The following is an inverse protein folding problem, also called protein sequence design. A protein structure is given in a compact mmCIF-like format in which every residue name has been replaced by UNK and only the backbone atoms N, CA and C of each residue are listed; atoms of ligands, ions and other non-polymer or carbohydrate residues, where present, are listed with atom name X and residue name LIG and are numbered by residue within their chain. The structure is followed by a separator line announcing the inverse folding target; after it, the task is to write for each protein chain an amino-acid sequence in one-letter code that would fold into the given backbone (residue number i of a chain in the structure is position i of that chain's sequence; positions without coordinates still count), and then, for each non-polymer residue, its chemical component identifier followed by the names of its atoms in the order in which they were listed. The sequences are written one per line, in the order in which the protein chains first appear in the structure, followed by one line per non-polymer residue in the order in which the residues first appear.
data_IF_853706676881
#
_entry.id   IF_853706676881
#
_cell.length_a   1.000
_cell.length_b   1.000
_cell.length_c   1.000
_cell.angle_alpha   90.00
_cell.angle_beta   90.00
_cell.angle_gamma   90.00
#
_symmetry.space_group_name_H-M   'P 1'
#
loop_
_entity.id
_entity.type
_entity.pdbx_description
1 polymer ?
#
# COMPACT_ATOMS: atom_id res chain seq x y z
N UNK A 1 28.99 -8.59 50.21
CA UNK A 1 28.25 -7.08 49.49
C UNK A 1 28.71 -7.42 47.81
N UNK A 2 29.83 -7.92 47.92
CA UNK A 2 30.75 -7.87 46.85
C UNK A 2 29.54 -8.59 45.31
N UNK A 3 29.34 -9.65 45.41
CA UNK A 3 28.60 -10.75 45.00
C UNK A 3 26.61 -9.93 44.70
N UNK A 4 26.44 -9.10 45.01
CA UNK A 4 25.16 -8.03 44.51
C UNK A 4 25.08 -6.80 44.35
N UNK A 5 26.36 -6.86 44.21
CA UNK A 5 26.50 -5.29 43.01
C UNK A 5 26.78 -5.77 41.90
N UNK A 6 27.24 -6.71 41.71
CA UNK A 6 27.64 -8.02 40.25
C UNK A 6 26.27 -8.07 39.33
N UNK A 7 25.15 -8.46 40.70
CA UNK A 7 23.54 -9.08 39.81
C UNK A 7 22.84 -7.46 39.35
N UNK A 8 23.24 -6.38 39.82
CA UNK A 8 22.38 -4.95 40.11
C UNK A 8 22.91 -4.62 38.58
N UNK A 9 24.12 -4.60 38.03
CA UNK A 9 24.70 -4.34 37.10
C UNK A 9 24.42 -5.11 35.65
N UNK A 10 23.92 -5.98 35.78
CA UNK A 10 23.90 -7.03 34.62
C UNK A 10 21.56 -6.90 34.75
N UNK A 11 21.22 -6.10 35.28
CA UNK A 11 19.63 -5.94 35.32
C UNK A 11 19.79 -4.83 34.35
N UNK A 12 20.49 -4.10 34.94
CA UNK A 12 20.39 -2.64 34.18
C UNK A 12 20.29 -2.40 32.78
N UNK A 13 21.25 -3.50 32.26
CA UNK A 13 21.35 -3.76 30.58
C UNK A 13 20.03 -4.33 29.72
N UNK A 14 19.10 -4.83 30.32
CA UNK A 14 18.13 -5.52 29.77
C UNK A 14 17.21 -4.08 29.32
N UNK A 15 17.58 -3.17 29.68
CA UNK A 15 15.86 -2.21 30.06
C UNK A 15 16.25 -1.32 28.69
N UNK A 16 17.69 -1.18 27.73
CA UNK A 16 17.97 -0.65 26.87
C UNK A 16 17.36 -1.60 25.88
N UNK A 17 15.92 -2.47 25.66
CA UNK A 17 15.67 -2.42 24.00
C UNK A 17 14.57 -0.91 23.35
N UNK A 18 15.29 -0.55 22.53
CA UNK A 18 15.18 0.21 21.80
C UNK A 18 14.04 -0.41 21.00
N UNK A 19 12.65 -0.38 21.41
CA UNK A 19 11.67 -0.34 20.53
C UNK A 19 11.38 0.86 19.93
N UNK A 20 12.40 0.79 18.23
CA UNK A 20 11.83 1.51 17.14
C UNK A 20 10.64 1.64 17.06
N UNK A 21 9.64 2.73 17.17
CA UNK A 21 8.28 2.77 17.08
C UNK A 21 8.54 2.64 15.78
N UNK A 22 6.61 1.84 15.10
CA UNK A 22 6.78 1.38 13.76
C UNK A 22 5.73 2.76 13.16
N UNK A 23 6.52 3.88 12.26
CA UNK A 23 5.86 4.44 11.73
C UNK A 23 4.72 3.63 10.74
N UNK A 24 3.34 4.10 11.30
CA UNK A 24 1.96 3.49 10.99
C UNK A 24 1.64 3.72 9.49
N UNK A 25 2.31 4.60 9.09
CA UNK A 25 2.45 4.90 7.25
C UNK A 25 3.27 4.98 6.22
N UNK A 26 4.67 4.59 6.98
CA UNK A 26 5.50 3.60 5.75
C UNK A 26 5.49 2.99 4.72
N UNK A 27 5.35 3.01 3.96
CA UNK A 27 5.81 1.60 2.63
C UNK A 27 7.19 1.61 2.90
N UNK A 28 7.86 0.38 3.13
CA UNK A 28 8.60 -0.04 2.86
C UNK A 28 8.58 -1.42 1.97
N UNK A 29 9.72 -2.09 2.07
CA UNK A 29 10.01 -3.37 0.84
C UNK A 29 9.27 -4.59 0.85
N UNK A 30 9.15 -4.48 2.94
CA UNK A 30 8.40 -5.62 3.17
C UNK A 30 7.26 -5.39 3.93
N UNK A 31 6.89 -4.30 4.10
CA UNK A 31 5.42 -3.44 4.93
C UNK A 31 4.73 -2.62 4.37
N UNK A 32 3.29 -2.39 4.75
CA UNK A 32 2.73 -1.21 4.58
C UNK A 32 1.98 -0.98 6.19
N UNK A 33 2.77 -0.06 6.78
CA UNK A 33 2.28 0.49 7.88
C UNK A 33 2.76 -0.90 8.89
N UNK A 34 1.48 -1.00 9.45
CA UNK A 34 1.67 -2.34 10.24
C UNK A 34 1.41 -3.85 9.63
N UNK A 35 1.44 -3.37 8.26
CA UNK A 35 0.66 -4.62 7.81
C UNK A 35 2.34 -5.66 6.88
N UNK A 36 2.46 -6.74 6.96
CA UNK A 36 3.23 -7.50 6.32
C UNK A 36 3.01 -8.27 5.42
N UNK A 37 3.56 -9.05 4.48
CA UNK A 37 2.96 -10.04 3.37
C UNK A 37 3.12 -11.74 3.88
N UNK A 38 2.96 -11.85 5.44
CA UNK A 38 2.68 -12.70 6.53
C UNK A 38 1.51 -12.18 7.23
N UNK A 39 1.00 -11.21 6.82
CA UNK A 39 -0.58 -10.67 7.75
C UNK A 39 -1.43 -11.27 7.60
N UNK A 40 -2.82 -11.75 8.21
CA UNK A 40 -3.24 -12.93 8.19
C UNK A 40 -4.74 -11.99 8.09
N UNK A 41 -5.57 -12.34 7.16
CA UNK A 41 -7.04 -12.14 7.41
C UNK A 41 -7.28 -11.55 8.81
N UNK A 42 -7.44 -12.55 9.65
CA UNK A 42 -7.92 -12.54 11.06
C UNK A 42 -7.66 -11.30 12.07
N UNK A 43 -6.16 -11.04 11.62
CA UNK A 43 -5.19 -10.12 12.59
C UNK A 43 -5.66 -8.83 12.24
N UNK A 44 -6.43 -8.34 11.03
CA UNK A 44 -6.59 -7.07 10.58
C UNK A 44 -7.80 -6.32 11.07
N UNK A 45 -8.60 -6.86 12.16
CA UNK A 45 -9.34 -6.06 12.97
C UNK A 45 -8.19 -5.42 14.40
N UNK A 46 -7.92 -6.41 14.45
CA UNK A 46 -6.68 -6.32 15.67
C UNK A 46 -5.40 -5.21 15.39
N UNK A 47 -5.02 -5.40 14.42
CA UNK A 47 -4.38 -4.11 13.37
C UNK A 47 -4.71 -2.97 13.61
N UNK A 48 -6.15 -2.69 13.04
CA UNK A 48 -7.02 -1.96 12.68
C UNK A 48 -8.14 -1.22 13.54
N UNK A 49 -7.56 -1.68 14.68
CA UNK A 49 -8.63 -1.36 16.00
C UNK A 49 -9.41 0.11 15.95
N UNK A 50 -8.60 0.87 16.32
CA UNK A 50 -8.45 2.27 15.79
C UNK A 50 -9.56 3.27 14.67
N UNK A 51 -10.13 2.04 13.79
CA UNK A 51 -10.33 1.98 12.09
C UNK A 51 -11.40 1.57 12.04
N UNK A 52 -12.18 1.78 10.97
CA UNK A 52 -13.80 1.15 10.64
C UNK A 52 -13.39 0.08 9.46
N UNK A 53 -12.81 -1.39 9.91
CA UNK A 53 -12.75 -2.83 9.10
C UNK A 53 -14.17 -2.72 8.56
N UNK A 54 -14.51 -2.67 6.87
CA UNK A 54 -15.53 -3.49 6.26
C UNK A 54 -15.20 -4.87 5.30
N UNK A 55 -15.83 -5.47 5.34
CA UNK A 55 -15.60 -7.20 4.59
C UNK A 55 -16.80 -6.78 3.90
N UNK A 56 -16.97 -7.57 3.09
CA UNK A 56 -18.06 -7.65 2.09
C UNK A 56 -18.74 -9.21 2.60
N UNK A 57 -19.91 -9.53 2.30
CA UNK A 57 -20.49 -10.75 3.40
C UNK A 57 -20.80 -11.56 2.05
N UNK A 58 -20.61 -12.70 1.72
CA UNK A 58 -21.28 -13.65 0.67
C UNK A 58 -22.23 -13.54 0.42
N UNK A 59 -22.82 -13.47 -0.41
CA UNK A 59 -24.10 -13.37 -1.25
C UNK A 59 -24.61 -12.16 -1.89
N UNK A 60 -23.77 -11.18 -2.42
CA UNK A 60 -23.41 -10.04 -3.29
C UNK A 60 -22.53 -10.09 -4.50
N UNK A 61 -22.46 -11.34 -4.30
CA UNK A 61 -21.53 -11.78 -5.38
C UNK A 61 -21.48 -11.17 -6.83
N UNK A 62 -22.72 -10.55 -7.27
CA UNK A 62 -22.99 -10.14 -8.52
C UNK A 62 -21.93 -8.62 -8.90
N UNK A 63 -21.60 -8.29 -7.64
CA UNK A 63 -20.76 -6.73 -7.88
C UNK A 63 -19.43 -6.45 -8.02
N UNK A 64 -19.10 -8.09 -7.54
CA UNK A 64 -17.24 -8.12 -7.92
C UNK A 64 -16.63 -7.75 -6.85
N UNK A 65 -15.56 -7.81 -6.98
CA UNK A 65 -14.41 -7.81 -6.09
C UNK A 65 -15.28 -8.68 -4.12
N UNK A 66 -15.73 -9.26 -4.07
CA UNK A 66 -16.62 -9.87 -3.04
C UNK A 66 -15.41 -9.85 -1.53
N UNK A 67 -14.43 -9.60 -2.17
CA UNK A 67 -13.07 -10.65 -1.48
C UNK A 67 -12.43 -9.46 -0.25
N UNK A 68 -12.65 -8.01 -0.82
CA UNK A 68 -11.86 -7.06 -0.79
C UNK A 68 -12.32 -6.48 0.88
N UNK A 69 -10.78 -5.92 1.59
CA UNK A 69 -11.23 -6.15 2.99
C UNK A 69 -11.16 -3.92 3.16
N UNK A 70 -12.12 -3.54 3.29
CA UNK A 70 -11.57 -1.90 2.72
C UNK A 70 -11.78 -1.15 4.32
N UNK A 71 -10.50 -0.49 4.95
CA UNK A 71 -9.95 0.01 5.66
C UNK A 71 -10.59 1.62 5.91
N UNK A 72 -11.45 2.15 7.14
CA UNK A 72 -11.91 3.64 6.73
C UNK A 72 -10.95 4.04 8.20
N UNK A 73 -10.82 5.56 8.14
CA UNK A 73 -10.92 6.32 9.32
C UNK A 73 -12.22 6.41 10.01
N UNK A 74 -12.23 6.62 11.15
CA UNK A 74 -13.51 6.71 11.73
C UNK A 74 -14.59 8.57 10.75
N UNK A 75 -13.86 8.81 10.50
CA UNK A 75 -14.15 10.50 10.01
C UNK A 75 -14.70 9.68 8.34
N UNK A 76 -14.40 8.34 8.33
CA UNK A 76 -15.15 7.31 6.39
C UNK A 76 -13.97 7.91 5.63
N UNK A 77 -13.11 8.60 5.99
CA UNK A 77 -11.71 8.64 4.93
C UNK A 77 -11.67 7.14 4.57
N UNK A 78 -11.48 7.03 3.14
CA UNK A 78 -10.59 5.42 3.19
C UNK A 78 -9.28 5.64 2.88
N UNK A 79 -8.81 4.73 3.64
CA UNK A 79 -7.43 4.17 3.92
C UNK A 79 -6.75 3.83 2.88
N UNK A 80 -7.30 2.38 3.29
CA UNK A 80 -6.66 1.17 2.26
C UNK A 80 -7.38 0.08 1.63
N UNK A 81 -7.24 -0.54 0.80
CA UNK A 81 -8.27 -1.51 0.44
C UNK A 81 -7.15 -2.99 0.58
N UNK A 82 -7.37 -3.89 1.37
CA UNK A 82 -6.61 -4.93 1.56
C UNK A 82 -6.98 -6.31 0.57
N UNK A 83 -6.43 -7.11 -0.60
CA UNK A 83 -7.33 -7.96 -1.51
C UNK A 83 -6.68 -9.36 -0.48
N UNK A 84 -7.19 -9.95 0.24
CA UNK A 84 -6.54 -11.50 0.35
C UNK A 84 -5.93 -12.31 -0.64
N UNK A 85 -5.07 -13.33 -0.61
CA UNK A 85 -4.10 -14.24 -1.64
C UNK A 85 -5.95 -15.57 -1.36
N UNK A 86 -6.33 -15.75 -0.87
CA UNK A 86 -7.56 -16.32 -0.90
C UNK A 86 -8.64 -15.96 -0.41
N UNK A 87 -9.74 -15.82 -1.06
CA UNK A 87 -10.97 -15.60 -0.81
C UNK A 87 -12.06 -16.32 0.49
N UNK A 88 -12.14 -15.65 0.99
CA UNK A 88 -13.27 -16.27 2.24
C UNK A 88 -12.30 -17.24 3.33
N UNK A 89 -10.99 -17.16 3.52
CA UNK A 89 -10.08 -18.01 4.65
C UNK A 89 -9.70 -17.05 5.37
N UNK A 90 -10.04 -17.07 6.30
CA UNK A 90 -8.87 -16.22 7.51
C UNK A 90 -7.80 -16.32 8.07
N UNK A 91 -7.45 -17.63 7.28
CA UNK A 91 -5.90 -17.63 7.74
C UNK A 91 -4.83 -17.31 6.14
N UNK A 92 -5.33 -17.15 5.19
CA UNK A 92 -5.09 -16.69 4.00
C UNK A 92 -4.21 -15.13 4.45
N UNK A 93 -3.39 -14.75 3.88
CA UNK A 93 -2.31 -13.50 4.04
C UNK A 93 -2.91 -12.66 3.20
N UNK A 94 -2.49 -11.43 3.30
CA UNK A 94 -2.68 -10.38 1.74
C UNK A 94 -2.24 -10.47 1.05
N UNK A 95 -2.36 -10.24 -0.50
CA UNK A 95 -1.82 -10.52 -1.55
C UNK A 95 -1.49 -9.12 -2.18
N UNK A 96 -2.57 -8.09 -2.00
CA UNK A 96 -2.61 -6.87 -2.31
C UNK A 96 -2.98 -5.76 -1.66
N UNK A 97 -2.02 -4.62 -1.14
CA UNK A 97 -2.23 -3.79 -0.47
C UNK A 97 -2.46 -2.52 -1.62
N UNK A 98 -3.77 -1.75 -1.42
CA UNK A 98 -4.47 -0.48 -2.26
C UNK A 98 -4.31 0.54 -1.50
N UNK A 99 -3.47 1.47 -1.75
CA UNK A 99 -3.19 2.44 -0.71
C UNK A 99 -3.68 3.95 -1.64
N UNK A 100 -4.85 4.57 -0.35
CA UNK A 100 -5.68 5.50 -1.20
C UNK A 100 -4.96 6.64 -0.31
N UNK A 101 -4.94 6.89 1.18
CA UNK A 101 -4.45 7.70 2.03
C UNK A 101 -3.22 8.38 1.75
N UNK A 102 -3.27 9.48 1.59
CA UNK A 102 -1.63 10.41 1.62
C UNK A 102 -1.02 10.25 2.47
N UNK A 103 -1.47 9.90 3.53
CA UNK A 103 -0.27 10.02 4.82
C UNK A 103 0.35 8.73 4.41
N UNK A 104 0.47 7.78 4.13
CA UNK A 104 1.21 6.73 3.47
C UNK A 104 1.93 7.47 2.57
N UNK A 105 3.57 6.86 2.80
CA UNK A 105 4.33 7.08 2.19
C UNK A 105 5.57 6.44 2.00
N UNK A 106 6.17 6.04 0.74
CA UNK A 106 7.34 4.97 0.51
C UNK A 106 8.80 5.69 1.38
N UNK A 107 9.42 5.07 1.35
CA UNK A 107 11.09 5.86 1.81
C UNK A 107 11.44 6.79 1.35
N UNK A 108 11.33 6.91 0.18
CA UNK A 108 11.89 7.83 -0.92
C UNK A 108 10.76 9.41 -0.65
N UNK A 109 9.71 9.54 -0.14
CA UNK A 109 8.55 10.16 0.70
C UNK A 109 7.52 10.44 -0.51
N UNK A 110 7.12 9.68 -1.87
CA UNK A 110 6.08 9.44 -2.41
C UNK A 110 4.80 8.90 -1.59
N UNK A 111 4.23 9.73 -2.25
CA UNK A 111 2.68 8.94 -1.76
C UNK A 111 1.39 9.35 -2.51
N UNK A 112 0.03 9.29 -2.25
CA UNK A 112 -0.92 9.83 -3.45
C UNK A 112 -1.33 11.10 -3.79
N UNK A 113 -0.50 11.96 -3.46
CA UNK A 113 -0.07 13.40 -3.64
C UNK A 113 0.46 13.45 -4.94
N UNK A 114 1.68 12.81 -4.64
CA UNK A 114 2.92 12.91 -5.89
C UNK A 114 2.14 12.84 -7.19
N UNK A 115 3.30 13.59 -8.24
CA UNK A 115 3.15 13.19 -9.86
C UNK A 115 3.41 12.33 -10.50
N UNK A 116 3.34 11.97 -11.58
CA UNK A 116 4.04 11.33 -12.54
C UNK A 116 5.72 11.76 -12.80
N UNK A 117 5.85 12.92 -12.30
CA UNK A 117 7.28 13.43 -12.57
C UNK A 117 7.90 12.80 -11.03
N UNK A 118 7.76 12.80 -10.03
CA UNK A 118 7.93 12.19 -8.95
C UNK A 118 8.25 11.10 -8.96
N UNK A 119 7.58 9.81 -9.51
CA UNK A 119 7.58 8.56 -10.16
C UNK A 119 9.03 7.96 -10.56
N UNK A 120 9.39 9.35 -11.68
CA UNK A 120 10.22 9.07 -12.33
C UNK A 120 11.45 9.31 -12.13
N UNK A 121 11.54 10.29 -11.21
CA UNK A 121 13.02 10.76 -10.52
C UNK A 121 12.76 9.96 -9.18
N UNK A 122 11.94 9.13 -8.60
CA UNK A 122 12.66 8.38 -7.35
C UNK A 122 12.62 6.53 -8.31
N UNK A 123 11.91 6.71 -9.09
CA UNK A 123 11.79 4.69 -9.24
C UNK A 123 12.37 4.51 -11.15
N UNK A 124 12.79 3.67 -11.23
CA UNK A 124 12.77 2.81 -12.50
C UNK A 124 11.83 2.27 -13.03
N UNK A 125 11.10 2.79 -13.82
CA UNK A 125 9.93 2.64 -14.23
C UNK A 125 10.19 1.19 -15.03
N UNK A 126 9.67 -0.04 -14.61
CA UNK A 126 9.62 -1.34 -15.77
C UNK A 126 9.06 -1.68 -16.48
N UNK A 127 7.24 -1.07 -16.40
CA UNK A 127 6.42 -1.08 -17.66
C UNK A 127 5.46 -0.26 -17.29
N UNK A 128 4.72 -0.29 -18.47
CA UNK A 128 3.47 0.95 -18.61
C UNK A 128 2.59 0.02 -19.00
N UNK A 129 1.52 0.19 -18.45
CA UNK A 129 0.11 -0.89 -19.14
C UNK A 129 -1.15 0.31 -19.24
N UNK A 130 -1.80 -0.12 -20.47
CA UNK A 130 -2.74 1.12 -20.88
C UNK A 130 -3.96 0.23 -20.55
N UNK A 131 -4.75 0.55 -19.61
CA UNK A 131 -6.07 -0.18 -19.14
C UNK A 131 -7.31 0.36 -19.48
N UNK A 132 -8.88 0.23 -19.68
CA UNK A 132 -9.89 0.67 -20.19
C UNK A 132 -10.17 2.20 -19.33
N UNK A 133 -9.43 2.66 -18.50
CA UNK A 133 -9.75 3.76 -17.32
C UNK A 133 -8.40 4.08 -17.08
N UNK A 134 -7.13 3.72 -16.76
CA UNK A 134 -6.12 4.06 -16.38
C UNK A 134 -4.82 3.49 -16.78
N UNK A 135 -3.90 4.38 -16.77
CA UNK A 135 -2.26 4.01 -17.02
C UNK A 135 -1.96 3.27 -16.17
N UNK A 136 -1.42 2.19 -15.92
CA UNK A 136 -0.46 1.34 -14.89
C UNK A 136 0.55 1.64 -15.15
N UNK A 137 1.70 2.26 -14.16
CA UNK A 137 3.25 2.72 -14.00
C UNK A 137 3.39 1.67 -13.12
N UNK A 138 4.00 0.00 -13.25
CA UNK A 138 5.08 -0.58 -12.36
C UNK A 138 6.52 -0.05 -12.36
N UNK A 139 6.81 -0.02 -11.47
CA UNK A 139 8.20 0.08 -10.90
C UNK A 139 9.26 -1.33 -10.46
N UNK A 140 10.19 -0.97 -10.68
CA UNK A 140 11.36 -2.44 -10.48
C UNK A 140 11.41 -2.18 -8.86
N UNK A 141 10.71 -1.23 -8.08
CA UNK A 141 10.97 -1.71 -6.63
C UNK A 141 9.76 -2.07 -5.74
N UNK A 142 9.91 -3.15 -5.23
CA UNK A 142 8.71 -3.88 -4.16
C UNK A 142 7.54 -3.87 -4.97
N UNK A 143 7.96 -4.76 -5.96
CA UNK A 143 6.13 -4.84 -6.76
C UNK A 143 5.08 -3.77 -6.30
N UNK A 144 5.74 -2.59 -6.63
CA UNK A 144 4.89 -1.76 -6.29
C UNK A 144 4.17 -1.03 -7.75
N UNK A 145 3.12 -0.62 -8.13
CA UNK A 145 2.64 -0.06 -9.68
C UNK A 145 1.96 1.26 -8.87
N UNK A 146 1.61 1.74 -9.98
CA UNK A 146 1.01 3.46 -9.42
C UNK A 146 -0.16 3.36 -10.55
N UNK A 147 -0.91 3.75 -10.27
CA UNK A 147 -2.44 4.01 -11.51
C UNK A 147 -3.04 5.70 -11.57
N UNK A 148 -2.44 5.67 -12.44
CA UNK A 148 -3.46 7.24 -13.14
C UNK A 148 -4.30 7.36 -13.97
N UNK A 149 -5.12 7.80 -13.57
CA UNK A 149 -6.38 7.73 -14.06
C UNK A 149 -6.16 8.45 -15.93
N UNK A 150 -7.08 7.96 -16.85
CA UNK A 150 -6.90 8.23 -17.99
C UNK A 150 -7.43 9.46 -18.39
N UNK A 151 -7.92 10.77 -17.79
CA UNK A 151 -8.09 11.83 -17.84
C UNK A 151 -6.86 12.46 -17.59
N UNK A 152 -5.93 12.14 -16.79
CA UNK A 152 -4.60 12.83 -16.78
C UNK A 152 -3.64 12.89 -18.06
N UNK A 153 -4.24 11.80 -19.28
CA UNK A 153 -3.28 11.94 -20.14
C UNK A 153 -3.98 12.90 -21.45
N UNK A 154 -3.06 13.13 -22.12
CA UNK A 154 -3.30 14.05 -23.84
C UNK A 154 -4.45 13.08 -24.06
N UNK A 155 -5.72 13.58 -24.95
CA UNK A 155 -6.82 13.12 -24.94
C UNK A 155 -6.71 12.19 -26.63
N UNK A 156 -5.50 11.95 -27.11
CA UNK A 156 -5.19 11.57 -28.23
C UNK A 156 -4.99 9.31 -27.42
N UNK A 157 -4.39 10.05 -26.22
CA UNK A 157 -4.11 8.22 -25.44
C UNK A 157 -4.95 8.01 -24.77
N UNK A 158 -6.48 8.65 -24.76
CA UNK A 158 -7.90 8.26 -23.74
C UNK A 158 -9.16 7.16 -24.26
N UNK A 159 -8.07 6.79 -25.02
CA UNK A 159 -9.57 6.26 -26.23
C UNK A 159 -8.96 5.12 -26.55
N UNK A 160 -7.98 4.71 -27.26
CA UNK A 160 -7.12 3.61 -27.36
C UNK A 160 -6.92 2.67 -26.67
N UNK A 161 -6.68 1.41 -26.11
CA UNK A 161 -6.34 0.85 -25.65
C UNK A 161 -5.41 -0.20 -25.75
N UNK A 162 -5.24 -0.54 -27.20
CA UNK A 162 -4.36 -1.07 -28.18
C UNK A 162 -2.81 -0.60 -28.08
N UNK A 163 -2.77 1.20 -28.26
CA UNK A 163 -1.97 1.72 -28.42
C UNK A 163 -0.53 1.26 -27.02
N UNK A 164 0.48 1.07 -27.40
CA UNK A 164 1.20 1.55 -25.76
C UNK A 164 1.56 2.62 -25.55
N UNK A 165 2.05 3.10 -24.66
CA UNK A 165 1.95 4.19 -23.92
C UNK A 165 3.74 4.33 -23.28
N UNK A 166 4.24 5.25 -23.90
CA UNK A 166 5.67 5.14 -23.71
C UNK A 166 5.37 6.54 -22.03
N UNK A 167 6.62 6.06 -21.22
CA UNK A 167 6.59 7.17 -20.19
C UNK A 167 6.91 8.55 -20.70
N UNK A 168 7.03 9.08 -21.75
CA UNK A 168 7.51 10.65 -22.22
C UNK A 168 6.03 10.95 -23.04
N UNK A 169 5.12 10.12 -23.09
CA UNK A 169 3.69 10.60 -23.25
C UNK A 169 2.65 10.98 -22.22
N UNK A 170 3.26 10.48 -21.17
CA UNK A 170 2.37 10.74 -20.03
C UNK A 170 2.88 12.12 -18.94
N UNK A 171 2.20 13.21 -18.58
CA UNK A 171 2.32 14.70 -18.59
C UNK A 171 3.54 14.41 -17.15
N UNK A 172 3.91 14.96 -16.69
CA UNK A 172 5.09 15.19 -15.60
C UNK A 172 3.78 15.48 -14.52
N UNK A 173 2.88 15.82 -14.58
CA UNK A 173 2.36 16.79 -13.49
C UNK A 173 1.05 15.37 -13.63
N UNK A 174 0.67 14.39 -14.01
CA UNK A 174 -0.43 14.26 -13.75
C UNK A 174 -0.36 13.16 -12.33
N UNK A 175 -1.38 13.43 -11.75
CA UNK A 175 -1.82 12.91 -10.50
C UNK A 175 -1.99 11.42 -10.66
N UNK A 176 -1.40 10.73 -9.57
CA UNK A 176 -1.91 9.49 -9.02
C UNK A 176 -3.09 9.48 -8.47
N UNK A 177 -3.84 8.57 -8.88
CA UNK A 177 -5.18 8.22 -8.07
C UNK A 177 -5.15 7.24 -7.08
N UNK A 178 -3.79 6.25 -6.98
CA UNK A 178 -4.05 5.24 -6.07
C UNK A 178 -2.48 4.81 -6.40
N UNK A 179 -1.65 3.93 -5.47
CA UNK A 179 -0.81 2.73 -5.45
C UNK A 179 -1.17 1.85 -4.91
N UNK A 180 -0.35 0.69 -5.80
CA UNK A 180 -0.33 -0.99 -5.08
C UNK A 180 0.86 -1.08 -4.62
N UNK A 181 0.82 -2.06 -3.64
CA UNK A 181 1.87 -2.80 -3.18
C UNK A 181 1.44 -4.37 -2.96
N UNK A 182 2.21 -5.09 -4.22
CA UNK A 182 1.90 -6.76 -4.17
C UNK A 182 2.85 -7.63 -3.42
N UNK A 183 2.06 -8.55 -3.03
CA UNK A 183 2.92 -10.35 -2.38
C UNK A 183 2.73 -11.28 -2.55
#
# INVERSE_FOLDING_TARGET
MKQTLFTLLVISIIMTSCQKEIDPFLISTQSVGLLTDSTQVKDIKTIFAKDSVVTKIAGDEFLGNVNDIEIYEKGGKHLLSLSPKQALDSTATIGTVKIIDSRYKTEKGLNTLSTFSDIKTDYKISNIENTLRNVVVFVNDNNMYFTIAKQELPANLRFDMTQDIEAIQIPGAAKIKFFMVGW
#
